data_IF_780165876423
#
_entry.id   IF_780165876423
#
_cell.length_a   1.000
_cell.length_b   1.000
_cell.length_c   1.000
_cell.angle_alpha   90.00
_cell.angle_beta   90.00
_cell.angle_gamma   90.00
#
_symmetry.space_group_name_H-M   'P 1'
#
loop_
_entity.id
_entity.type
_entity.pdbx_description
1 polymer ?
#
# COMPACT_ATOMS: atom_id res chain seq x y z
N UNK A 1 15.55 6.71 -13.38
CA UNK A 1 15.27 5.42 -13.21
C UNK A 1 14.82 4.21 -12.40
N UNK A 2 14.16 3.15 -12.96
CA UNK A 2 13.05 2.11 -12.09
C UNK A 2 14.06 1.69 -11.34
N UNK A 3 13.71 1.72 -10.16
CA UNK A 3 14.96 0.87 -8.93
C UNK A 3 14.10 -0.04 -8.40
N UNK A 4 12.63 -0.13 -8.20
CA UNK A 4 11.91 -1.31 -8.08
C UNK A 4 10.46 -1.85 -8.55
N UNK A 5 10.15 -2.81 -8.82
CA UNK A 5 8.25 -3.09 -8.88
C UNK A 5 7.75 -4.21 -7.87
N UNK A 6 6.43 -3.74 -7.51
CA UNK A 6 5.50 -4.79 -6.72
C UNK A 6 4.32 -4.72 -7.24
N UNK A 7 3.89 -5.76 -7.25
CA UNK A 7 2.49 -6.43 -7.15
C UNK A 7 1.69 -7.12 -6.25
N UNK A 8 0.77 -6.96 -5.55
CA UNK A 8 0.07 -7.98 -4.96
C UNK A 8 -1.11 -8.04 -5.26
N UNK A 9 -2.32 -8.90 -5.22
CA UNK A 9 -3.30 -9.64 -5.20
C UNK A 9 -4.18 -10.12 -4.28
N UNK A 10 -5.39 -9.82 -3.69
CA UNK A 10 -6.13 -10.16 -2.48
C UNK A 10 -7.43 -10.64 -2.96
N UNK A 11 -7.85 -11.84 -2.28
CA UNK A 11 -9.34 -11.81 -2.68
C UNK A 11 -9.96 -10.79 -1.36
N UNK A 12 -10.90 -10.64 -1.68
CA UNK A 12 -11.38 -9.25 -0.97
C UNK A 12 -12.65 -10.19 0.10
N UNK A 13 -13.17 -11.14 -0.43
CA UNK A 13 -14.01 -12.08 0.35
C UNK A 13 -13.51 -12.69 1.31
N UNK A 14 -12.01 -13.14 1.40
CA UNK A 14 -11.21 -13.91 2.52
C UNK A 14 -10.22 -12.68 3.26
N UNK A 15 -10.18 -11.39 2.80
CA UNK A 15 -10.07 -10.28 3.54
C UNK A 15 -10.70 -10.12 4.85
N UNK A 16 -12.18 -9.53 4.26
CA UNK A 16 -12.86 -9.55 5.01
C UNK A 16 -13.29 -10.36 5.99
N UNK A 17 -13.19 -12.09 5.67
CA UNK A 17 -12.85 -12.40 7.01
C UNK A 17 -11.76 -12.45 8.13
N UNK A 18 -10.68 -12.10 7.34
CA UNK A 18 -9.95 -12.10 8.40
C UNK A 18 -10.14 -10.85 9.58
N UNK A 19 -10.27 -9.52 8.73
CA UNK A 19 -10.75 -8.15 9.73
C UNK A 19 -11.76 -8.74 10.39
N UNK A 20 -12.58 -9.93 9.65
CA UNK A 20 -13.77 -10.09 11.04
C UNK A 20 -13.39 -10.69 12.46
N UNK A 21 -12.47 -11.54 11.89
CA UNK A 21 -11.70 -12.79 12.96
C UNK A 21 -10.77 -11.85 13.72
N UNK A 22 -10.07 -11.18 13.37
CA UNK A 22 -8.84 -10.48 14.15
C UNK A 22 -9.37 -8.77 13.95
N UNK A 23 -10.18 -8.11 14.27
CA UNK A 23 -10.33 -6.19 14.40
C UNK A 23 -9.61 -5.53 14.30
N UNK A 24 -8.59 -6.15 15.39
CA UNK A 24 -7.31 -5.91 15.32
C UNK A 24 -6.41 -5.27 14.65
N UNK A 25 -6.40 -6.08 13.25
CA UNK A 25 -6.03 -5.75 12.31
C UNK A 25 -6.02 -4.58 11.33
N UNK A 26 -7.85 -4.05 11.67
CA UNK A 26 -7.65 -2.83 10.90
C UNK A 26 -6.58 -1.95 11.16
N UNK A 27 -6.29 -1.68 12.90
CA UNK A 27 -5.64 -0.57 13.18
C UNK A 27 -3.66 -1.09 12.72
N UNK A 28 -3.53 -2.38 12.87
CA UNK A 28 -2.35 -2.46 12.71
C UNK A 28 -2.04 -2.13 11.18
N UNK A 29 -2.71 -2.48 10.14
CA UNK A 29 -2.21 -2.42 8.74
C UNK A 29 -2.85 -1.01 8.10
N UNK A 30 -3.57 -0.28 8.89
CA UNK A 30 -4.24 0.70 8.07
C UNK A 30 -3.86 2.10 9.07
N UNK A 31 -3.92 3.25 8.27
CA UNK A 31 -3.74 4.62 8.71
C UNK A 31 -5.30 5.20 9.28
N UNK A 32 -5.19 6.42 10.34
CA UNK A 32 -6.86 6.58 10.80
C UNK A 32 -7.38 7.01 9.69
N UNK A 33 -7.33 7.85 8.73
CA UNK A 33 -8.03 8.17 7.90
C UNK A 33 -8.78 6.93 7.08
N UNK A 34 -7.74 5.87 6.90
CA UNK A 34 -8.32 4.70 5.57
C UNK A 34 -8.93 3.42 6.37
N UNK A 35 -9.43 4.21 7.48
CA UNK A 35 -10.37 2.69 8.93
C UNK A 35 -11.72 2.62 8.73
N UNK A 36 -12.20 3.74 8.46
CA UNK A 36 -13.89 3.72 8.09
C UNK A 36 -14.12 3.40 6.37
N UNK A 37 -13.13 2.79 5.62
CA UNK A 37 -13.45 2.76 4.20
C UNK A 37 -13.75 0.98 4.13
N UNK A 38 -14.88 1.26 3.03
CA UNK A 38 -15.43 -0.23 2.65
C UNK A 38 -14.12 -1.44 2.94
N UNK A 39 -14.67 -2.53 3.49
CA UNK A 39 -13.41 -3.55 3.12
C UNK A 39 -13.24 -4.02 1.64
N UNK A 40 -14.17 -3.52 0.34
CA UNK A 40 -13.43 -4.05 -0.74
C UNK A 40 -11.94 -2.37 -1.18
N UNK A 41 -12.17 -1.54 -0.65
CA UNK A 41 -11.37 -0.23 -0.38
C UNK A 41 -10.18 -0.55 0.10
N UNK A 42 -10.61 -1.21 1.51
CA UNK A 42 -9.45 -1.61 2.57
C UNK A 42 -8.58 -2.94 1.71
N UNK A 43 -9.37 -3.95 1.38
CA UNK A 43 -8.83 -4.98 0.53
C UNK A 43 -7.77 -4.57 -0.30
N UNK A 44 -8.34 -3.45 -1.29
CA UNK A 44 -7.22 -2.82 -2.23
C UNK A 44 -6.35 -2.06 -1.90
N UNK A 45 -6.30 -1.25 -0.84
CA UNK A 45 -5.28 -0.46 0.04
C UNK A 45 -4.31 -1.50 0.62
N UNK A 46 -4.72 -2.62 1.05
CA UNK A 46 -3.71 -3.52 1.45
C UNK A 46 -3.07 -4.31 0.32
N UNK A 47 -3.67 -4.70 -0.91
CA UNK A 47 -2.93 -5.02 -2.07
C UNK A 47 -1.68 -3.63 -2.19
N UNK A 48 -2.45 -2.43 -2.04
CA UNK A 48 -1.09 -1.29 -2.30
C UNK A 48 -0.53 -0.94 -1.36
N UNK A 49 -0.22 -1.14 -0.56
CA UNK A 49 0.86 -1.66 1.15
C UNK A 49 2.08 -2.82 0.28
N UNK A 50 1.51 -4.21 0.33
CA UNK A 50 2.18 -4.99 0.24
C UNK A 50 2.93 -4.93 -1.30
N UNK A 51 2.39 -4.54 -2.55
CA UNK A 51 2.87 -4.04 -3.57
C UNK A 51 4.29 -2.97 -3.07
N UNK A 52 3.88 -2.03 -2.21
CA UNK A 52 4.90 -1.63 -1.85
C UNK A 52 6.32 -1.94 -1.55
N UNK A 53 5.88 -2.75 -0.45
CA UNK A 53 6.75 -3.23 0.57
C UNK A 53 7.89 -4.25 -0.84
N UNK A 54 7.07 -4.63 -1.90
CA UNK A 54 7.32 -6.11 -2.72
C UNK A 54 8.85 -5.02 -4.09
N UNK A 55 7.89 -3.39 -3.55
CA UNK A 55 9.02 -2.94 -5.03
C UNK A 55 10.37 -1.91 -3.96
N UNK A 56 10.34 -1.89 -2.68
CA UNK A 56 11.57 -1.66 -2.12
C UNK A 56 12.20 -2.96 -1.63
N UNK A 57 12.10 -4.09 -2.33
CA UNK A 57 12.71 -4.86 -1.52
C UNK A 57 12.61 -5.60 0.34
N UNK A 58 11.80 -5.27 0.69
CA UNK A 58 11.38 -5.97 1.57
C UNK A 58 11.10 -4.59 2.60
N UNK A 59 10.82 -4.91 3.87
CA UNK A 59 9.88 -4.34 4.64
C UNK A 59 11.09 -3.64 5.74
N UNK A 60 11.94 -3.66 6.15
CA UNK A 60 12.86 -2.94 6.93
C UNK A 60 12.52 -1.68 7.27
N UNK A 61 12.32 -0.87 8.09
CA UNK A 61 12.17 0.12 8.84
C UNK A 61 10.42 0.92 8.35
N UNK A 62 9.97 0.00 7.88
CA UNK A 62 8.56 0.19 6.92
C UNK A 62 7.43 0.11 7.82
N UNK A 63 6.52 0.86 8.21
CA UNK A 63 5.52 0.26 9.11
C UNK A 63 3.83 1.02 8.15
N UNK A 64 3.21 -0.16 8.53
CA UNK A 64 1.86 0.02 7.98
C UNK A 64 1.38 1.21 7.88
N UNK A 65 0.90 1.39 9.28
CA UNK A 65 0.24 2.75 9.46
C UNK A 65 0.89 4.17 8.93
N UNK A 66 2.14 3.86 8.54
CA UNK A 66 2.71 5.36 7.71
C UNK A 66 2.90 5.20 6.49
N UNK A 67 1.93 4.44 6.08
CA UNK A 67 1.92 4.44 4.54
C UNK A 67 -0.18 4.31 4.63
N UNK A 68 -0.19 5.24 3.92
CA UNK A 68 -1.67 6.14 3.74
C UNK A 68 -2.22 6.16 2.10
N UNK A 69 -2.61 5.66 1.57
CA UNK A 69 -2.89 5.42 0.26
C UNK A 69 -4.35 6.40 -0.28
N UNK A 70 -3.73 7.71 -0.89
CA UNK A 70 -4.73 8.99 -0.69
C UNK A 70 -5.31 9.08 -1.99
N UNK A 71 -6.36 9.28 -2.23
CA UNK A 71 -6.78 9.68 -3.40
C UNK A 71 -6.51 11.36 -3.79
N UNK A 72 -5.87 11.57 -4.96
CA UNK A 72 -6.01 12.81 -5.47
C UNK A 72 -7.56 13.49 -5.79
N UNK A 73 -7.66 14.76 -6.14
CA UNK A 73 -9.00 15.22 -6.41
C UNK A 73 -9.73 14.32 -8.27
N UNK A 74 -8.61 14.65 -8.60
CA UNK A 74 -9.22 13.34 -9.79
C UNK A 74 -9.48 11.47 -9.61
N UNK A 75 -9.16 11.50 -8.31
CA UNK A 75 -9.88 9.74 -7.95
C UNK A 75 -8.39 9.13 -8.25
N UNK A 76 -7.07 9.81 -8.48
CA UNK A 76 -5.80 8.88 -8.73
C UNK A 76 -5.44 8.52 -7.91
N UNK A 77 -5.06 7.59 -7.17
CA UNK A 77 -4.27 7.02 -5.90
C UNK A 77 -3.12 7.30 -5.93
N UNK A 78 -2.38 7.83 -4.57
CA UNK A 78 -0.88 7.58 -4.40
C UNK A 78 -0.78 7.30 -2.84
N UNK A 79 0.67 7.26 -2.87
CA UNK A 79 0.99 7.30 -1.42
C UNK A 79 1.11 8.90 -0.60
N UNK A 80 0.91 8.75 0.53
CA UNK A 80 1.34 9.51 1.56
C UNK A 80 2.23 8.66 2.39
N UNK A 81 3.56 9.01 2.73
CA UNK A 81 3.92 8.72 3.40
C UNK A 81 4.84 9.64 4.16
N UNK A 82 4.96 8.85 6.26
CA UNK A 82 5.31 9.56 7.09
C UNK A 82 6.43 8.86 8.14
N UNK A 83 6.67 9.49 9.14
CA UNK A 83 7.97 8.64 9.78
C UNK A 83 8.57 8.22 9.43
N UNK A 84 9.26 6.63 9.63
CA UNK A 84 10.23 5.90 9.44
C UNK A 84 10.19 5.24 8.35
N UNK A 85 8.79 5.17 7.78
CA UNK A 85 8.44 5.06 6.35
C UNK A 85 9.64 5.57 5.29
N UNK A 86 8.99 6.72 5.72
CA UNK A 86 9.49 7.95 4.34
C UNK A 86 10.69 8.03 4.06
N UNK A 87 10.99 7.81 5.56
CA UNK A 87 12.67 7.98 5.53
C UNK A 87 13.87 7.03 5.12
N UNK A 88 13.05 5.20 4.80
CA UNK A 88 13.35 3.90 4.86
C UNK A 88 13.43 4.40 3.11
N UNK A 89 12.06 4.62 2.60
CA UNK A 89 12.01 5.02 1.36
C UNK A 89 13.18 5.66 0.81
N UNK A 90 13.08 7.05 1.18
CA UNK A 90 14.38 7.89 0.74
C UNK A 90 16.03 7.28 1.11
N UNK A 91 16.44 6.57 1.69
CA UNK A 91 17.29 5.85 2.10
C UNK A 91 17.36 5.04 1.11
N UNK A 92 16.60 4.39 0.66
CA UNK A 92 16.82 3.24 -0.41
C UNK A 92 17.23 4.25 -1.90
N UNK A 93 16.94 5.46 -2.44
CA UNK A 93 17.52 6.24 -3.03
C UNK A 93 16.51 6.60 -4.26
N UNK A 94 14.76 6.24 -3.50
CA UNK A 94 13.81 6.47 -4.44
C UNK A 94 13.09 7.71 -3.82
N UNK A 95 12.74 8.45 -5.20
CA UNK A 95 12.31 10.02 -5.77
C UNK A 95 11.05 9.85 -5.75
N UNK A 96 10.09 8.70 -6.37
CA UNK A 96 8.89 8.55 -7.03
C UNK A 96 8.10 7.69 -7.07
N UNK A 97 6.92 7.13 -5.92
CA UNK A 97 6.66 6.25 -6.68
C UNK A 97 5.33 6.51 -7.10
N UNK A 98 5.00 5.10 -8.15
CA UNK A 98 3.63 5.10 -8.78
C UNK A 98 2.88 4.28 -8.37
N UNK A 99 1.77 4.18 -8.22
CA UNK A 99 0.79 3.44 -8.19
C UNK A 99 -0.33 3.12 -8.58
N UNK A 100 -1.24 2.11 -9.13
CA UNK A 100 -2.52 1.82 -9.82
C UNK A 100 -3.00 0.32 -9.20
N UNK A 101 -3.98 0.54 -9.13
CA UNK A 101 -5.16 -0.22 -8.43
C UNK A 101 -6.38 -0.90 -9.06
N UNK A 102 -6.73 -1.46 -9.38
CA UNK A 102 -7.74 -2.63 -9.95
C UNK A 102 -8.27 -3.42 -9.27
N UNK A 103 -9.71 -3.55 -9.39
CA UNK A 103 -10.73 -4.61 -8.83
C UNK A 103 -10.93 -5.28 -9.98
N UNK A 104 -11.66 -6.58 -9.93
CA UNK A 104 -12.66 -7.38 -10.64
C UNK A 104 -12.42 -9.05 -9.97
N UNK A 105 -14.12 -9.88 -10.52
CA UNK A 105 -14.16 -10.66 -10.04
C UNK A 105 -14.07 -11.70 -8.42
N UNK A 106 -13.68 -10.16 -7.67
CA UNK A 106 -13.81 -10.76 -6.16
C UNK A 106 -12.10 -10.45 -5.64
N UNK A 107 -11.08 -10.07 -6.91
CA UNK A 107 -9.92 -9.86 -6.23
C UNK A 107 -9.79 -8.14 -6.09
N UNK A 108 -8.83 -7.98 -5.62
CA UNK A 108 -8.26 -6.39 -5.96
C UNK A 108 -6.98 -6.60 -5.93
N UNK A 109 -6.17 -5.55 -6.87
CA UNK A 109 -4.58 -5.79 -7.22
C UNK A 109 -4.12 -4.40 -6.94
N UNK A 110 -2.75 -4.23 -6.84
CA UNK A 110 -2.10 -3.27 -6.79
C UNK A 110 -0.85 -3.25 -7.63
N UNK A 111 -0.32 -2.35 -7.98
CA UNK A 111 0.74 -2.39 -8.58
C UNK A 111 1.79 -0.71 -8.02
N UNK A 112 2.92 -1.03 -8.07
CA UNK A 112 4.18 0.20 -7.70
C UNK A 112 5.32 -0.20 -8.50
N UNK A 113 5.59 1.05 -8.78
CA UNK A 113 6.70 1.35 -9.83
C UNK A 113 7.15 2.52 -9.23
N UNK A 114 8.56 2.34 -8.40
CA UNK A 114 9.40 2.74 -7.55
C UNK A 114 11.30 3.51 -8.66
N UNK A 115 10.64 4.76 -8.77
CA UNK A 115 11.79 5.24 -9.44
C UNK A 115 13.06 6.26 -8.54
N UNK A 116 14.59 6.36 -9.34
CA UNK A 116 14.81 7.16 -8.23
C UNK A 116 16.12 6.66 -8.66
N UNK A 117 17.30 7.01 -7.94
CA UNK A 117 18.88 6.85 -8.33
C UNK A 117 19.33 5.43 -7.85
N UNK A 118 18.56 4.72 -6.88
CA UNK A 118 19.11 3.06 -6.57
C UNK A 118 20.24 3.63 -5.18
N UNK A 119 20.42 4.99 -5.18
CA UNK A 119 21.59 4.47 -3.79
C UNK A 119 21.37 5.27 -2.67
#
# INVERSE_FOLDING_TARGET
>A
MIVGIGVDLVDIARFERTLARTPKLLERLFAPAERLLRPRSLAARYAAKEALIKALGGSDGVHWTEIEVTPEPSGRPWFTLTGTTAQAVAERGITTLHLSMSHDAGLATAYVVAEGTGS
#
